data_IF_372074458130
#
_entry.id   IF_372074458130
#
_cell.length_a   1.000
_cell.length_b   1.000
_cell.length_c   1.000
_cell.angle_alpha   90.00
_cell.angle_beta   90.00
_cell.angle_gamma   90.00
#
_symmetry.space_group_name_H-M   'P 1'
#
loop_
_entity.id
_entity.type
_entity.pdbx_description
1 polymer ?
#
# COMPACT_ATOMS: atom_id res chain seq x y z
N UNK A 1 -44.31 5.67 -7.94
CA UNK A 1 -42.53 6.11 -7.30
C UNK A 1 -42.98 7.87 -6.87
N UNK A 2 -43.31 7.56 -5.83
CA UNK A 2 -43.44 8.85 -5.08
C UNK A 2 -42.38 9.78 -4.94
N UNK A 3 -42.12 10.78 -4.78
CA UNK A 3 -41.26 11.58 -4.05
C UNK A 3 -40.49 11.41 -3.14
N UNK A 4 -41.51 11.41 -1.96
CA UNK A 4 -40.89 10.25 -0.55
C UNK A 4 -40.00 9.19 -1.05
N UNK A 5 -40.69 8.31 -1.70
CA UNK A 5 -40.10 6.80 -2.03
C UNK A 5 -38.43 6.96 -3.22
N UNK A 6 -38.98 8.29 -4.05
CA UNK A 6 -37.76 8.42 -4.80
C UNK A 6 -36.02 8.90 -3.83
N UNK A 7 -36.85 9.67 -2.82
CA UNK A 7 -35.84 10.28 -1.90
C UNK A 7 -35.14 8.97 -0.68
N UNK A 8 -36.01 8.47 -0.57
CA UNK A 8 -35.42 7.10 0.19
C UNK A 8 -34.28 6.23 -0.31
N UNK A 9 -34.77 6.06 -1.68
CA UNK A 9 -33.47 5.25 -2.70
C UNK A 9 -32.44 5.98 -2.77
N UNK A 10 -32.21 7.52 -3.11
CA UNK A 10 -31.46 8.30 -3.24
C UNK A 10 -30.25 7.72 -1.57
N UNK A 11 -31.23 8.51 -0.83
CA UNK A 11 -30.70 8.05 0.36
C UNK A 11 -30.03 6.56 0.44
N UNK A 12 -30.16 5.49 0.58
CA UNK A 12 -29.77 4.11 0.17
C UNK A 12 -28.84 4.43 -0.60
N UNK A 13 -28.83 4.84 -2.09
CA UNK A 13 -27.53 5.27 -2.63
C UNK A 13 -26.70 5.74 -2.04
N UNK A 14 -26.41 6.87 -1.29
CA UNK A 14 -25.44 7.49 -0.82
C UNK A 14 -25.36 6.48 0.23
N UNK A 15 -25.42 6.08 0.81
CA UNK A 15 -24.99 4.90 2.02
C UNK A 15 -24.45 4.20 1.65
N UNK A 16 -24.80 3.22 0.31
CA UNK A 16 -24.04 2.28 -0.36
C UNK A 16 -22.68 3.08 -0.66
N UNK A 17 -22.78 4.27 -1.57
CA UNK A 17 -21.48 4.59 -1.70
C UNK A 17 -20.46 4.95 -0.62
N UNK A 18 -21.08 5.58 0.27
CA UNK A 18 -20.39 5.45 1.33
C UNK A 18 -19.76 4.23 2.08
N UNK A 19 -20.05 3.23 2.16
CA UNK A 19 -19.61 2.22 2.21
C UNK A 19 -18.45 1.70 1.87
N UNK A 20 -19.00 1.52 0.17
CA UNK A 20 -17.76 1.22 -0.42
C UNK A 20 -16.36 2.41 -0.87
N UNK A 21 -16.35 3.96 -0.18
CA UNK A 21 -15.41 4.99 0.23
C UNK A 21 -14.73 3.98 1.24
N UNK A 22 -15.59 3.91 2.46
CA UNK A 22 -15.17 3.37 3.64
C UNK A 22 -14.03 2.26 3.38
N UNK A 23 -14.91 0.98 2.45
CA UNK A 23 -14.00 -0.02 2.33
C UNK A 23 -12.67 0.28 1.45
N UNK A 24 -12.35 1.37 0.61
CA UNK A 24 -11.19 1.89 -0.30
C UNK A 24 -10.58 2.23 1.15
N UNK A 25 -10.82 2.94 1.82
CA UNK A 25 -9.89 3.64 2.94
C UNK A 25 -9.66 2.30 3.45
N UNK A 26 -10.22 1.48 4.11
CA UNK A 26 -9.37 0.26 4.75
C UNK A 26 -8.47 -0.60 4.39
N UNK A 27 -8.70 -0.94 2.62
CA UNK A 27 -7.76 -1.35 2.02
C UNK A 27 -6.63 -0.41 2.20
N UNK A 28 -6.25 0.97 1.56
CA UNK A 28 -5.45 1.61 1.96
C UNK A 28 -4.97 1.14 3.30
N UNK A 29 -5.27 1.33 4.39
CA UNK A 29 -4.66 1.26 5.84
C UNK A 29 -3.57 -0.18 5.14
N UNK A 30 -4.43 -1.86 5.24
CA UNK A 30 -3.78 -2.76 5.00
C UNK A 30 -2.48 -2.72 4.05
N UNK A 31 -2.37 -1.90 3.11
CA UNK A 31 -1.39 -1.70 2.19
C UNK A 31 -0.16 -1.09 2.53
N UNK A 32 -0.75 0.22 3.87
CA UNK A 32 -0.03 1.39 4.19
C UNK A 32 0.70 0.32 5.32
N UNK A 33 0.27 -0.83 6.14
CA UNK A 33 0.96 -1.79 7.05
C UNK A 33 1.62 -2.59 6.48
N UNK A 34 1.43 -3.04 5.06
CA UNK A 34 2.34 -4.21 4.67
C UNK A 34 3.70 -3.42 3.87
N UNK A 35 3.15 -2.26 3.53
CA UNK A 35 5.11 -1.37 2.82
C UNK A 35 5.15 -0.54 4.31
N UNK A 36 5.13 -0.45 5.16
CA UNK A 36 5.96 -0.45 6.30
C UNK A 36 6.68 -1.17 6.61
N UNK A 37 6.18 -2.83 6.62
CA UNK A 37 6.97 -4.05 6.98
C UNK A 37 7.93 -3.89 6.01
N UNK A 38 7.62 -3.51 4.84
CA UNK A 38 9.06 -4.26 4.08
C UNK A 38 10.13 -3.26 3.90
N UNK A 39 9.71 -2.04 4.23
CA UNK A 39 10.70 -0.83 4.63
C UNK A 39 11.13 -1.00 5.62
N UNK A 40 10.73 -2.03 7.17
CA UNK A 40 11.66 -2.39 7.96
C UNK A 40 12.36 -3.39 7.65
N UNK A 41 11.97 -4.66 6.54
CA UNK A 41 12.79 -5.64 5.91
C UNK A 41 13.99 -5.25 4.95
N UNK A 42 13.88 -4.15 4.18
CA UNK A 42 14.91 -3.67 3.02
C UNK A 42 16.35 -3.06 4.28
N UNK A 43 15.41 -2.13 5.24
CA UNK A 43 17.03 -1.76 6.04
C UNK A 43 17.24 -2.93 6.93
N UNK A 44 16.75 -3.70 6.99
CA UNK A 44 17.85 -4.93 7.79
C UNK A 44 18.66 -5.46 6.62
N UNK A 45 18.38 -5.94 5.23
CA UNK A 45 18.75 -6.02 4.60
C UNK A 45 20.15 -5.09 3.83
N UNK A 46 19.78 -4.00 3.50
CA UNK A 46 20.48 -2.94 3.84
C UNK A 46 21.81 -2.66 4.63
N UNK A 47 21.40 -2.88 5.78
CA UNK A 47 22.52 -3.45 7.40
C UNK A 47 23.84 -4.12 7.02
N UNK A 48 23.02 -5.66 6.45
CA UNK A 48 23.39 -6.68 6.43
C UNK A 48 24.73 -6.08 5.19
N UNK A 49 24.26 -5.72 4.29
CA UNK A 49 25.00 -4.92 3.19
C UNK A 49 26.03 -4.40 3.70
N UNK A 50 25.99 -3.53 4.43
CA UNK A 50 26.93 -2.63 5.01
C UNK A 50 27.61 -3.58 5.92
N UNK A 51 27.91 -4.39 6.57
CA UNK A 51 28.51 -5.11 7.16
C UNK A 51 29.14 -5.86 6.52
N UNK A 52 28.52 -7.09 5.57
CA UNK A 52 29.31 -7.92 4.71
C UNK A 52 30.36 -7.06 3.81
N UNK A 53 29.74 -5.78 3.58
CA UNK A 53 30.99 -5.20 2.78
C UNK A 53 32.42 -4.51 3.53
N UNK A 54 32.12 -4.23 4.80
CA UNK A 54 33.10 -4.02 5.82
C UNK A 54 33.80 -5.02 5.90
N UNK A 55 33.03 -6.50 6.10
CA UNK A 55 34.25 -7.71 6.30
C UNK A 55 34.74 -7.92 4.84
N UNK A 56 34.31 -7.81 3.62
CA UNK A 56 34.78 -7.91 2.58
C UNK A 56 36.58 -7.16 2.79
N UNK A 57 36.47 -5.73 3.30
CA UNK A 57 37.15 -5.04 3.06
C UNK A 57 38.38 -5.20 4.40
N UNK A 58 37.90 -5.88 5.11
CA UNK A 58 38.89 -6.14 6.60
C UNK A 58 39.80 -7.05 6.36
N UNK A 59 41.16 -6.88 6.45
CA UNK A 59 42.10 -7.68 6.22
C UNK A 59 41.80 -8.96 7.88
N UNK A 60 41.78 -10.28 8.00
CA UNK A 60 41.56 -10.75 9.23
C UNK A 60 42.48 -11.47 9.08
N UNK A 61 43.39 -12.04 9.92
CA UNK A 61 44.55 -13.08 10.20
C UNK A 61 44.42 -13.72 11.24
N UNK A 62 42.66 -13.72 11.50
CA UNK A 62 42.58 -14.66 12.95
C UNK A 62 41.92 -15.76 12.68
N UNK A 63 41.38 -16.42 11.20
CA UNK A 63 41.15 -17.43 11.12
C UNK A 63 42.63 -18.28 11.03
N UNK A 64 42.40 -19.63 12.20
CA UNK A 64 43.26 -20.62 12.67
C UNK A 64 43.33 -21.56 11.99
N UNK A 65 41.58 -22.21 10.76
CA UNK A 65 41.33 -23.22 10.57
C UNK A 65 41.62 -23.95 9.67
N UNK A 66 41.64 -24.95 9.15
CA UNK A 66 42.21 -25.78 7.69
C UNK A 66 41.48 -25.08 7.17
N UNK A 67 41.45 -24.42 5.83
CA UNK A 67 40.34 -23.65 4.51
C UNK A 67 40.18 -25.18 3.63
N UNK A 68 41.31 -25.97 3.62
CA UNK A 68 41.29 -27.12 2.55
C UNK A 68 40.32 -27.82 2.42
N UNK A 69 39.20 -28.06 3.55
CA UNK A 69 38.08 -28.61 3.77
C UNK A 69 36.79 -28.54 4.12
N UNK A 70 36.45 -26.83 4.77
CA UNK A 70 35.77 -25.76 5.11
C UNK A 70 35.45 -24.72 4.07
N UNK A 71 35.92 -24.56 3.15
CA UNK A 71 35.86 -23.45 1.87
C UNK A 71 34.48 -22.56 1.76
N UNK A 72 33.88 -21.73 2.48
CA UNK A 72 32.89 -20.96 2.09
C UNK A 72 32.89 -21.04 0.66
N UNK A 73 32.15 -21.83 -0.39
CA UNK A 73 32.52 -21.53 -2.22
C UNK A 73 31.80 -20.78 -2.97
N UNK A 74 31.48 -19.49 -1.77
CA UNK A 74 31.05 -18.34 -2.82
C UNK A 74 31.40 -17.09 -1.86
N UNK A 75 32.63 -16.53 -2.66
CA UNK A 75 32.92 -14.82 -2.43
C UNK A 75 31.92 -14.23 -1.98
N UNK A 76 32.47 -13.48 -0.84
CA UNK A 76 31.70 -12.32 -0.20
C UNK A 76 31.01 -11.48 -0.96
N UNK A 77 31.67 -11.30 -1.69
CA UNK A 77 31.05 -10.01 -3.09
C UNK A 77 29.86 -10.51 -4.30
N UNK A 78 29.95 -12.13 -3.85
CA UNK A 78 28.92 -12.83 -4.72
C UNK A 78 27.39 -12.63 -3.82
N UNK A 79 27.85 -13.17 -2.77
CA UNK A 79 26.28 -13.26 -1.65
C UNK A 79 25.84 -11.78 -1.67
N UNK A 80 26.56 -10.57 -1.32
CA UNK A 80 26.35 -9.18 -1.65
C UNK A 80 25.64 -8.99 -2.95
N UNK A 81 26.36 -9.11 -4.14
CA UNK A 81 25.76 -9.28 -5.75
C UNK A 81 24.49 -9.62 -5.78
N UNK A 82 24.35 -10.88 -5.85
CA UNK A 82 23.16 -12.06 -5.85
C UNK A 82 22.03 -11.99 -5.37
N UNK A 83 22.35 -11.93 -4.15
CA UNK A 83 21.33 -12.30 -3.45
C UNK A 83 20.94 -11.11 -2.58
N UNK A 84 21.70 -10.40 -1.79
CA UNK A 84 21.31 -8.99 -1.21
C UNK A 84 21.03 -7.56 -2.11
N UNK A 85 21.16 -7.25 -3.20
CA UNK A 85 20.96 -6.38 -3.94
C UNK A 85 19.77 -7.07 -4.94
N UNK A 86 19.61 -8.27 -5.15
CA UNK A 86 18.64 -9.00 -5.88
C UNK A 86 17.47 -8.44 -5.08
N UNK A 87 17.62 -9.13 -3.65
CA UNK A 87 16.44 -8.81 -2.57
C UNK A 87 15.91 -7.71 -2.43
N UNK A 88 17.07 -6.41 -2.28
CA UNK A 88 16.73 -5.56 -2.32
C UNK A 88 15.95 -4.81 -3.12
N UNK A 89 16.25 -5.02 -4.68
CA UNK A 89 15.60 -4.69 -5.71
C UNK A 89 14.30 -5.35 -6.36
N UNK A 90 14.03 -6.22 -5.25
CA UNK A 90 12.74 -7.39 -5.31
C UNK A 90 11.64 -6.44 -4.64
N UNK A 91 12.15 -6.24 -3.03
CA UNK A 91 11.83 -5.42 -1.85
C UNK A 91 11.47 -3.79 -3.07
N UNK A 92 12.06 -3.37 -3.11
CA UNK A 92 11.57 -1.87 -4.21
C UNK A 92 10.45 -2.09 -5.06
N UNK A 93 10.81 -2.95 -6.22
CA UNK A 93 9.51 -3.64 -7.37
C UNK A 93 8.24 -3.76 -6.24
N UNK A 94 7.77 -4.14 -5.56
CA UNK A 94 7.17 -4.82 -4.76
C UNK A 94 6.29 -3.16 -3.85
N UNK A 95 7.06 -2.87 -3.37
CA UNK A 95 6.98 -1.35 -2.79
C UNK A 95 6.23 -0.48 -3.99
N UNK A 96 6.99 -0.30 -5.11
CA UNK A 96 6.41 0.87 -6.15
C UNK A 96 4.51 0.04 -6.88
N UNK A 97 4.85 -1.17 -6.52
CA UNK A 97 3.40 -1.98 -7.02
C UNK A 97 2.19 -1.69 -5.81
N UNK A 98 2.99 -1.69 -4.50
CA UNK A 98 2.07 -1.33 -3.41
C UNK A 98 1.39 0.29 -3.32
N UNK A 99 2.42 1.34 -3.73
CA UNK A 99 2.30 2.38 -3.86
C UNK A 99 1.28 2.26 -4.95
N UNK A 100 1.51 1.96 -6.31
CA UNK A 100 0.63 2.19 -7.27
C UNK A 100 -1.32 1.79 -6.80
N UNK A 101 -0.90 0.37 -6.14
CA UNK A 101 -2.91 -0.06 -6.00
C UNK A 101 -2.90 1.04 -4.72
N UNK A 102 -2.38 1.90 -3.42
CA UNK A 102 -2.84 2.76 -3.04
C UNK A 102 -3.58 3.82 -4.01
N UNK A 103 -2.64 4.61 -5.00
CA UNK A 103 -3.46 6.00 -5.82
C UNK A 103 -4.46 4.91 -6.25
N UNK A 104 -4.83 3.63 -7.01
CA UNK A 104 -5.81 3.29 -7.61
C UNK A 104 -7.21 3.54 -6.38
N UNK A 105 -6.41 3.11 -5.76
CA UNK A 105 -8.26 3.05 -4.24
C UNK A 105 -8.35 4.48 -3.68
N UNK A 106 -7.11 5.57 -4.02
CA UNK A 106 -6.99 6.94 -3.62
C UNK A 106 -8.09 7.76 -4.63
N UNK A 107 -8.16 7.29 -6.26
CA UNK A 107 -8.21 7.58 -7.92
C UNK A 107 -10.04 6.96 -7.16
N UNK A 108 -10.40 5.59 -6.97
CA UNK A 108 -11.66 5.32 -6.66
C UNK A 108 -12.48 6.06 -5.34
N UNK A 109 -11.73 6.83 -4.35
CA UNK A 109 -12.68 7.58 -3.33
C UNK A 109 -12.43 8.55 -3.45
N UNK A 110 -12.09 9.67 -4.64
CA UNK A 110 -12.33 10.52 -5.68
C UNK A 110 -13.48 10.49 -6.44
N UNK A 111 -13.70 9.50 -7.20
CA UNK A 111 -14.77 9.30 -7.73
C UNK A 111 -16.13 8.64 -6.59
N UNK A 112 -16.00 8.16 -5.70
CA UNK A 112 -16.76 8.14 -4.38
C UNK A 112 -17.49 9.30 -4.08
N UNK A 113 -16.43 10.40 -3.79
CA UNK A 113 -17.08 12.04 -3.54
C UNK A 113 -17.36 12.29 -4.42
N UNK A 114 -17.09 12.68 -5.85
CA UNK A 114 -17.91 12.65 -7.15
C UNK A 114 -19.61 12.54 -7.14
N UNK A 115 -19.68 11.28 -6.84
CA UNK A 115 -20.50 11.15 -6.92
C UNK A 115 -21.93 11.38 -5.80
N UNK A 116 -21.52 11.08 -4.63
CA UNK A 116 -21.74 11.48 -3.18
C UNK A 116 -22.29 12.96 -3.17
N UNK A 117 -21.51 14.08 -3.49
CA UNK A 117 -22.01 15.16 -4.53
C UNK A 117 -23.30 15.87 -5.17
N UNK A 118 -22.84 14.45 -5.65
CA UNK A 118 -24.24 14.69 -7.51
C UNK A 118 -25.64 14.33 -6.59
N UNK A 119 -25.29 13.01 -5.82
CA UNK A 119 -26.72 12.32 -4.98
C UNK A 119 -27.05 13.75 -4.34
N UNK A 120 -26.28 13.87 -3.49
CA UNK A 120 -26.43 15.52 -1.96
C UNK A 120 -27.47 16.68 -2.71
N UNK A 121 -26.74 16.77 -4.18
CA UNK A 121 -27.71 17.83 -4.73
C UNK A 121 -29.17 17.57 -5.23
N UNK A 122 -29.24 16.25 -5.78
CA UNK A 122 -30.64 15.27 -6.35
C UNK A 122 -31.81 15.13 -4.66
N UNK A 123 -30.87 14.74 -3.29
CA UNK A 123 -31.47 15.07 -2.59
C UNK A 123 -32.09 16.23 -1.89
N UNK A 124 -31.17 16.92 -2.04
CA UNK A 124 -31.66 18.36 -1.44
C UNK A 124 -32.94 19.07 -2.39
N UNK A 125 -32.57 18.95 -3.84
CA UNK A 125 -33.52 19.22 -4.52
C UNK A 125 -35.30 18.71 -4.60
N UNK A 126 -35.50 17.11 -4.64
CA UNK A 126 -36.08 16.91 -3.61
C UNK A 126 -36.62 17.22 -2.71
N UNK A 127 -36.07 17.32 -1.61
CA UNK A 127 -36.42 17.44 -0.47
C UNK A 127 -37.12 18.79 -0.24
N UNK A 128 -36.37 20.13 -0.92
CA UNK A 128 -37.42 21.29 -1.03
C UNK A 128 -38.52 21.56 -2.02
N UNK A 129 -38.58 20.64 -2.76
CA UNK A 129 -39.76 20.50 -3.98
C UNK A 129 -40.61 19.45 -3.07
N UNK A 130 -40.15 18.78 -1.95
CA UNK A 130 -41.55 18.52 -1.22
C UNK A 130 -42.39 19.13 -0.08
N UNK A 131 -40.99 19.48 0.53
CA UNK A 131 -41.71 21.03 1.59
C UNK A 131 -42.51 21.84 0.85
N UNK A 132 -42.40 22.40 -0.21
CA UNK A 132 -43.29 23.28 -1.08
C UNK A 132 -44.43 22.66 -1.81
N UNK A 133 -44.78 21.29 -1.29
CA UNK A 133 -45.79 20.69 -1.52
C UNK A 133 -46.44 20.50 -0.46
N UNK A 134 -45.59 20.74 0.31
CA UNK A 134 -46.90 20.39 2.12
C UNK A 134 -47.27 21.89 2.66
N UNK A 135 -46.10 22.84 2.20
CA UNK A 135 -46.51 23.96 2.79
C UNK A 135 -47.49 24.69 1.59
#
# INVERSE_FOLDING_TARGET
MTKQSQLASLRSQAAAICHQKADYQAKIREIKEIYNHLQKIKGRYRTEKKSLNKLKNENSDEWTGNLYKTQFNQPVSSVISNELNTTIKAIDRDMDRLIDKMNEYENKIFECDGLLGQIEIWINNLAGTIEKWFN
#
